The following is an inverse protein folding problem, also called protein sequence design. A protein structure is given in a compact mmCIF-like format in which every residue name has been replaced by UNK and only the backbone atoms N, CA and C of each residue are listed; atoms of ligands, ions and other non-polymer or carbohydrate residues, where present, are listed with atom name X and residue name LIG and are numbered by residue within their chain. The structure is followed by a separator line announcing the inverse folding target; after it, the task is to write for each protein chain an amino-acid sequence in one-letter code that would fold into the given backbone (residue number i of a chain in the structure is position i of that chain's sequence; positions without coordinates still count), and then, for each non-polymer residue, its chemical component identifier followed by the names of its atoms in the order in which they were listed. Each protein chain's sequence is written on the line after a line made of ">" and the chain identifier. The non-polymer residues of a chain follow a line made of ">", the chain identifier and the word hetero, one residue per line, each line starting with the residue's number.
data_IF_412746753264
#
_entry.id   IF_412746753264
#
_cell.length_a   1.000
_cell.length_b   1.000
_cell.length_c   1.000
_cell.angle_alpha   90.00
_cell.angle_beta   90.00
_cell.angle_gamma   90.00
#
_symmetry.space_group_name_H-M   'P 1'
#
loop_
_entity.id
_entity.type
_entity.pdbx_description
1 polymer ?
#
# COMPACT_ATOMS: atom_id res chain seq x y z
N UNK A 1 -8.49 -58.08 52.10
CA UNK A 1 -7.29 -58.48 51.08
C UNK A 1 -7.44 -57.36 49.97
N UNK A 2 -6.35 -57.42 49.36
CA UNK A 2 -5.74 -56.65 48.37
C UNK A 2 -5.43 -56.96 47.47
N UNK A 3 -5.86 -57.00 46.40
CA UNK A 3 -4.33 -57.72 44.89
C UNK A 3 -4.34 -56.83 44.11
N UNK A 4 -3.70 -55.80 43.55
CA UNK A 4 -3.30 -55.33 42.36
C UNK A 4 -2.50 -56.23 41.77
N UNK A 5 -2.79 -56.29 40.34
CA UNK A 5 -1.73 -56.32 39.39
C UNK A 5 -1.79 -55.89 38.39
N UNK A 6 -0.29 -55.24 37.81
CA UNK A 6 -0.06 -54.73 37.10
C UNK A 6 0.18 -55.43 35.68
N UNK A 7 -0.10 -54.65 34.14
CA UNK A 7 -0.51 -55.08 32.90
C UNK A 7 -0.09 -54.65 32.02
N UNK A 8 0.49 -53.24 31.52
CA UNK A 8 1.24 -53.26 30.38
C UNK A 8 0.66 -52.27 29.58
N UNK A 9 1.32 -51.23 29.31
CA UNK A 9 1.09 -50.00 27.77
C UNK A 9 1.23 -50.45 26.80
N UNK A 10 0.24 -50.07 25.74
CA UNK A 10 0.79 -50.03 24.71
C UNK A 10 0.23 -48.98 23.56
N UNK A 11 1.52 -47.70 23.29
CA UNK A 11 1.76 -47.24 22.19
C UNK A 11 0.56 -46.07 21.60
N UNK A 12 0.76 -44.82 21.95
CA UNK A 12 0.50 -43.99 20.87
C UNK A 12 0.99 -43.64 20.02
N UNK A 13 0.22 -43.98 18.73
CA UNK A 13 1.12 -43.43 17.23
C UNK A 13 1.18 -41.64 16.96
N UNK A 14 2.47 -41.34 17.32
CA UNK A 14 2.77 -40.94 16.71
C UNK A 14 3.20 -40.29 15.25
N UNK A 15 2.11 -40.11 14.51
CA UNK A 15 2.33 -39.66 12.74
C UNK A 15 3.55 -38.66 12.57
N UNK A 16 4.37 -38.73 12.38
CA UNK A 16 5.47 -38.11 12.16
C UNK A 16 5.25 -37.09 10.62
N UNK A 17 4.73 -36.06 10.66
CA UNK A 17 4.89 -35.17 9.44
C UNK A 17 6.16 -35.01 8.53
N UNK A 18 6.51 -35.30 7.50
CA UNK A 18 7.69 -34.77 6.44
C UNK A 18 8.24 -33.15 6.60
N UNK A 19 8.77 -32.54 6.67
CA UNK A 19 9.75 -32.17 6.75
C UNK A 19 9.68 -31.54 4.90
N UNK A 20 9.03 -31.07 4.36
CA UNK A 20 9.26 -30.50 3.28
C UNK A 20 9.37 -29.21 2.63
N UNK A 21 11.21 -29.09 2.89
CA UNK A 21 11.88 -27.99 2.74
C UNK A 21 12.41 -28.08 1.06
N UNK A 22 11.27 -27.01 0.73
CA UNK A 22 11.28 -26.47 -1.03
C UNK A 22 12.29 -25.08 -1.20
N UNK A 23 12.73 -24.81 -1.45
CA UNK A 23 13.30 -23.54 -1.68
C UNK A 23 12.61 -22.52 -2.50
N UNK A 24 12.50 -21.33 -1.84
CA UNK A 24 11.69 -20.15 -2.11
C UNK A 24 12.49 -19.44 -2.87
N UNK A 25 13.00 -19.45 -4.61
CA UNK A 25 13.56 -18.47 -5.28
C UNK A 25 13.02 -18.75 -6.97
N UNK A 26 11.85 -19.57 -7.48
CA UNK A 26 11.57 -19.68 -8.32
C UNK A 26 10.44 -19.01 -8.90
N UNK A 27 9.97 -17.77 -8.18
CA UNK A 27 8.80 -17.34 -8.80
C UNK A 27 9.10 -15.66 -9.17
N UNK A 28 10.29 -15.67 -9.65
CA UNK A 28 10.42 -14.09 -10.62
C UNK A 28 11.20 -14.33 -11.70
N UNK A 29 10.83 -14.95 -12.83
CA UNK A 29 11.09 -15.02 -14.26
C UNK A 29 9.86 -14.36 -15.16
N UNK A 30 10.28 -13.16 -15.79
CA UNK A 30 9.26 -13.18 -16.73
C UNK A 30 10.42 -13.36 -17.87
N UNK A 31 9.77 -13.19 -19.09
CA UNK A 31 10.03 -13.92 -20.31
C UNK A 31 10.79 -12.57 -20.76
N UNK A 32 11.39 -12.13 -21.22
CA UNK A 32 12.19 -11.01 -22.47
C UNK A 32 10.72 -10.62 -23.29
N UNK A 33 10.45 -9.31 -23.32
CA UNK A 33 9.56 -8.97 -24.20
C UNK A 33 10.05 -8.05 -24.95
N UNK A 34 10.54 -9.06 -26.39
CA UNK A 34 11.60 -8.55 -28.04
C UNK A 34 10.74 -7.60 -28.73
N UNK A 35 10.97 -5.61 -28.10
CA UNK A 35 10.88 -5.33 -28.75
C UNK A 35 11.15 -4.61 -29.72
N UNK A 36 11.31 -4.53 -31.15
CA UNK A 36 12.14 -4.12 -32.28
C UNK A 36 11.98 -2.38 -32.12
N UNK A 37 13.23 -2.33 -32.31
CA UNK A 37 13.99 -0.96 -32.25
C UNK A 37 13.63 -0.43 -33.72
N UNK A 38 12.36 0.53 -33.57
CA UNK A 38 12.48 1.18 -34.59
C UNK A 38 13.24 2.45 -34.48
N UNK A 39 14.79 2.42 -35.56
CA UNK A 39 15.92 3.70 -35.68
C UNK A 39 14.55 4.86 -35.84
N UNK A 40 14.92 5.88 -35.31
CA UNK A 40 14.19 7.47 -36.16
C UNK A 40 15.67 7.87 -35.79
N UNK A 41 16.55 8.58 -37.34
CA UNK A 41 17.16 9.28 -37.93
C UNK A 41 16.19 11.00 -37.18
N UNK A 42 17.26 11.15 -36.05
CA UNK A 42 16.88 12.46 -35.72
C UNK A 42 18.45 13.29 -36.29
N UNK A 43 17.37 14.32 -37.34
CA UNK A 43 18.68 15.50 -37.96
C UNK A 43 19.15 16.46 -37.21
N UNK A 44 19.89 16.65 -36.77
CA UNK A 44 20.50 17.58 -35.47
C UNK A 44 20.72 18.67 -36.69
N UNK A 45 20.40 19.78 -35.93
CA UNK A 45 20.25 21.37 -37.41
C UNK A 45 20.97 21.97 -35.69
N UNK A 46 22.45 22.32 -35.91
CA UNK A 46 22.48 23.12 -34.42
C UNK A 46 22.51 24.90 -35.35
N UNK A 47 21.73 25.44 -34.73
CA UNK A 47 21.26 26.93 -34.61
C UNK A 47 22.43 27.60 -33.67
N UNK A 48 23.59 28.21 -33.54
CA UNK A 48 24.51 28.81 -32.60
C UNK A 48 23.79 29.96 -32.53
N UNK A 49 22.70 30.73 -31.15
CA UNK A 49 22.74 31.57 -30.86
C UNK A 49 23.46 32.49 -30.33
N UNK A 50 24.47 33.39 -30.57
CA UNK A 50 25.08 34.04 -29.94
C UNK A 50 24.07 35.17 -29.02
N UNK A 51 23.76 35.32 -27.80
CA UNK A 51 23.47 36.04 -27.00
C UNK A 51 24.08 36.46 -25.76
N UNK A 52 25.05 37.57 -25.41
CA UNK A 52 24.75 38.77 -24.59
C UNK A 52 24.62 38.11 -23.31
N UNK A 53 25.73 37.98 -22.36
CA UNK A 53 25.42 37.80 -20.66
C UNK A 53 25.53 39.42 -20.92
N UNK A 54 23.82 39.90 -20.04
CA UNK A 54 24.11 40.73 -18.93
C UNK A 54 24.61 40.26 -17.76
N UNK A 55 25.54 41.13 -16.82
CA UNK A 55 25.52 40.32 -15.59
C UNK A 55 24.50 40.89 -14.85
N UNK A 56 23.53 40.65 -14.36
CA UNK A 56 22.59 40.79 -13.35
C UNK A 56 23.35 40.21 -11.86
N UNK A 57 23.31 41.66 -10.91
CA UNK A 57 23.63 41.06 -9.79
C UNK A 57 23.21 40.06 -8.96
N UNK A 58 23.74 39.23 -7.77
CA UNK A 58 23.09 38.49 -7.34
C UNK A 58 22.40 38.66 -6.30
N UNK A 59 20.89 38.96 -6.44
CA UNK A 59 20.06 39.17 -5.37
C UNK A 59 20.05 37.55 -4.51
N UNK A 60 20.66 37.97 -3.34
CA UNK A 60 20.89 36.71 -2.17
C UNK A 60 19.19 36.36 -1.88
N UNK A 61 18.84 35.35 -2.37
CA UNK A 61 17.23 34.78 -1.79
C UNK A 61 17.18 34.73 -1.10
N UNK A 62 16.31 35.74 -0.20
CA UNK A 62 15.89 35.09 1.03
C UNK A 62 15.22 34.24 1.42
N UNK A 63 15.86 32.98 2.04
CA UNK A 63 15.45 31.66 1.96
C UNK A 63 14.52 31.36 3.29
N UNK A 64 13.21 32.16 2.56
CA UNK A 64 12.19 31.44 3.72
C UNK A 64 11.99 30.53 3.89
N UNK A 65 12.83 29.61 4.72
CA UNK A 65 12.73 28.43 5.27
C UNK A 65 11.24 28.95 6.71
N UNK A 66 10.18 28.50 6.12
CA UNK A 66 8.91 27.98 6.37
C UNK A 66 9.29 26.81 7.10
N UNK A 67 9.24 26.89 8.36
CA UNK A 67 9.73 25.37 8.97
C UNK A 67 7.91 24.74 9.21
N UNK A 68 7.80 24.02 7.40
CA UNK A 68 6.64 23.40 7.42
C UNK A 68 6.24 21.80 7.99
N UNK A 69 6.20 21.77 9.19
CA UNK A 69 6.10 20.66 9.90
C UNK A 69 4.73 19.40 9.34
N UNK A 70 5.73 18.50 7.93
CA UNK A 70 4.69 17.59 7.35
C UNK A 70 3.78 16.88 8.28
N UNK A 71 2.31 17.00 6.80
CA UNK A 71 1.17 16.74 7.93
C UNK A 71 1.53 14.92 8.04
N UNK A 72 0.60 14.25 8.93
CA UNK A 72 0.67 13.16 9.20
C UNK A 72 0.09 12.50 7.72
N UNK A 73 -0.14 12.74 6.36
CA UNK A 73 -0.38 12.43 5.18
C UNK A 73 0.79 12.19 4.27
N UNK A 74 1.50 13.25 4.98
CA UNK A 74 2.83 13.24 4.31
C UNK A 74 3.74 12.62 4.78
N UNK A 75 3.83 11.86 5.63
CA UNK A 75 4.32 10.83 6.52
C UNK A 75 4.88 9.97 5.74
N UNK A 76 6.14 9.60 5.40
CA UNK A 76 7.12 8.32 4.90
C UNK A 76 7.64 7.10 5.56
N UNK A 77 7.57 7.50 6.63
CA UNK A 77 8.11 6.64 8.02
C UNK A 77 6.89 5.86 8.13
N UNK A 78 7.21 5.00 8.72
CA UNK A 78 6.61 3.67 9.24
C UNK A 78 6.73 3.24 10.65
N UNK A 79 6.16 3.02 11.55
CA UNK A 79 6.74 2.40 13.29
C UNK A 79 7.70 3.44 13.11
N UNK A 80 8.47 4.77 13.12
CA UNK A 80 9.46 5.43 13.62
C UNK A 80 10.57 4.72 12.80
N UNK A 81 10.62 3.69 11.94
CA UNK A 81 11.79 2.95 11.38
C UNK A 81 12.48 3.54 10.49
N UNK A 82 13.39 3.93 10.61
CA UNK A 82 14.39 4.79 9.27
C UNK A 82 14.17 4.09 7.99
N UNK A 83 14.15 4.80 7.31
CA UNK A 83 14.21 4.60 5.69
C UNK A 83 12.67 3.46 5.57
N UNK A 84 11.53 3.37 5.86
CA UNK A 84 10.85 2.72 6.01
C UNK A 84 9.62 2.82 4.82
N UNK A 85 9.71 3.83 4.31
CA UNK A 85 8.92 4.29 3.22
C UNK A 85 8.67 3.71 1.80
N UNK A 86 7.69 3.34 1.00
CA UNK A 86 8.01 2.18 -0.27
C UNK A 86 8.82 2.73 -1.16
N UNK A 87 9.24 3.61 -1.23
CA UNK A 87 10.38 4.10 -2.22
C UNK A 87 11.87 4.02 -1.95
N UNK A 88 11.69 3.71 -0.81
CA UNK A 88 12.99 3.47 -0.13
C UNK A 88 14.56 2.63 -0.69
N UNK A 89 15.13 2.17 -0.86
CA UNK A 89 15.83 1.24 -1.07
C UNK A 89 16.03 0.52 -0.02
N UNK A 90 15.98 0.82 1.29
CA UNK A 90 15.57 -0.29 2.29
C UNK A 90 14.57 -1.27 2.37
N UNK A 91 13.48 -0.20 1.73
CA UNK A 91 12.41 -1.34 1.29
C UNK A 91 12.28 -2.26 0.59
N UNK A 92 11.51 -3.52 0.74
CA UNK A 92 12.16 -4.95 0.29
C UNK A 92 10.84 -5.69 0.07
N UNK A 93 9.81 -5.40 -0.23
CA UNK A 93 8.47 -5.66 -0.09
C UNK A 93 8.51 -7.38 0.00
N UNK A 94 7.92 -8.08 0.56
CA UNK A 94 8.10 -9.49 0.26
C UNK A 94 9.13 -10.42 0.76
N UNK A 95 10.21 -9.18 1.35
CA UNK A 95 11.60 -10.35 0.75
C UNK A 95 11.66 -10.58 2.81
N UNK A 96 12.40 -11.47 3.20
CA UNK A 96 12.47 -11.88 5.12
C UNK A 96 13.37 -11.21 5.44
N UNK A 97 14.36 -9.93 4.45
CA UNK A 97 14.79 -8.77 5.18
C UNK A 97 14.48 -7.26 4.55
N UNK A 98 14.72 -6.64 5.13
CA UNK A 98 14.92 -4.86 5.35
C UNK A 98 13.96 -4.58 5.87
N UNK A 99 13.60 -2.82 5.82
CA UNK A 99 12.59 -2.70 6.55
C UNK A 99 10.74 -2.36 6.32
N UNK A 100 10.71 -3.28 4.96
CA UNK A 100 9.78 -3.68 4.96
C UNK A 100 8.61 -4.86 5.46
N UNK A 101 9.89 -5.85 5.83
CA UNK A 101 9.91 -6.86 6.66
C UNK A 101 9.60 -6.68 8.25
N UNK A 102 10.58 -5.59 8.43
CA UNK A 102 10.56 -4.77 10.07
C UNK A 102 8.55 -4.24 10.19
N UNK A 103 8.31 -3.75 9.40
CA UNK A 103 7.43 -2.72 9.66
C UNK A 103 6.39 -4.15 9.43
N UNK A 104 6.23 -5.05 8.59
CA UNK A 104 5.44 -6.32 8.56
C UNK A 104 5.06 -6.98 9.70
N UNK A 105 6.16 -7.21 10.10
CA UNK A 105 5.86 -7.74 11.90
C UNK A 105 5.39 -6.74 12.69
N UNK A 106 5.59 -5.43 12.82
CA UNK A 106 4.97 -4.81 14.14
C UNK A 106 3.55 -4.33 12.99
N UNK A 107 3.12 -4.60 12.15
CA UNK A 107 2.20 -4.47 11.80
C UNK A 107 1.04 -5.60 12.34
N UNK A 108 1.41 -6.79 12.23
CA UNK A 108 0.98 -7.99 12.35
C UNK A 108 0.56 -7.84 14.39
N UNK A 109 1.84 -7.55 15.18
CA UNK A 109 1.95 -7.36 16.04
C UNK A 109 0.45 -6.43 16.23
N UNK A 110 0.56 -4.88 15.91
CA UNK A 110 -0.65 -4.00 16.52
C UNK A 110 -1.70 -4.10 16.24
N UNK A 111 -1.98 -4.89 14.69
CA UNK A 111 -3.02 -5.51 14.39
C UNK A 111 -3.75 -6.76 14.86
N UNK A 112 -3.26 -7.57 15.69
CA UNK A 112 -3.88 -8.56 16.08
C UNK A 112 -4.86 -8.64 16.84
N UNK A 113 -5.31 -7.54 17.08
CA UNK A 113 -6.38 -7.70 17.90
C UNK A 113 -7.77 -7.08 17.43
N UNK A 114 -9.04 -7.90 17.43
CA UNK A 114 -10.14 -7.37 16.26
C UNK A 114 -10.80 -6.24 17.31
N UNK A 115 -10.34 -5.79 18.32
CA UNK A 115 -10.99 -4.27 18.40
C UNK A 115 -10.33 -3.62 18.28
N UNK A 116 -8.85 -3.51 17.77
CA UNK A 116 -8.31 -2.36 17.07
C UNK A 116 -8.09 -2.48 15.87
N UNK A 117 -8.28 -3.30 14.90
CA UNK A 117 -9.14 -3.54 13.61
C UNK A 117 -10.40 -2.96 13.26
N UNK A 118 -11.44 -3.30 14.81
CA UNK A 118 -12.80 -1.87 14.26
C UNK A 118 -12.53 -0.96 14.51
N UNK A 119 -11.63 -0.36 15.66
CA UNK A 119 -11.25 1.19 15.52
C UNK A 119 -10.63 1.75 14.18
N UNK A 120 -9.53 1.17 14.33
CA UNK A 120 -8.93 1.04 12.71
C UNK A 120 -10.28 1.64 11.29
N UNK A 121 -11.04 0.61 11.20
CA UNK A 121 -12.27 0.51 10.50
C UNK A 121 -13.01 1.72 10.84
N UNK A 122 -13.33 1.58 11.60
CA UNK A 122 -14.65 2.79 11.91
C UNK A 122 -13.39 4.25 11.46
N UNK A 123 -12.56 4.30 12.13
CA UNK A 123 -11.69 5.69 11.75
C UNK A 123 -11.20 6.15 10.23
N UNK A 124 -10.97 5.17 9.24
CA UNK A 124 -11.34 5.44 8.20
C UNK A 124 -12.42 5.41 7.49
N UNK A 125 -12.99 4.74 7.70
CA UNK A 125 -14.90 5.01 7.26
C UNK A 125 -15.56 6.08 7.79
N UNK A 126 -14.92 6.84 8.68
CA UNK A 126 -15.77 8.47 9.70
C UNK A 126 -14.29 8.80 10.09
N UNK A 127 -13.24 9.45 9.24
CA UNK A 127 -11.95 10.41 9.44
C UNK A 127 -12.02 11.31 10.18
N UNK A 128 -13.47 12.36 10.22
CA UNK A 128 -13.69 13.47 10.86
C UNK A 128 -13.62 13.34 12.57
N UNK A 129 -14.43 12.11 12.69
CA UNK A 129 -14.94 11.84 14.13
C UNK A 129 -13.60 10.94 14.92
N UNK A 130 -12.20 10.42 13.83
CA UNK A 130 -11.29 9.82 14.63
C UNK A 130 -10.74 10.72 15.71
N UNK A 131 -10.46 10.19 16.75
CA UNK A 131 -9.74 10.69 18.36
C UNK A 131 -8.45 10.55 17.54
N UNK A 132 -7.69 9.29 17.03
CA UNK A 132 -6.65 9.19 16.54
C UNK A 132 -6.40 9.09 14.75
N UNK A 133 -5.69 9.19 14.68
CA UNK A 133 -5.38 9.23 13.00
C UNK A 133 -4.26 8.24 12.93
N UNK A 134 -4.12 7.50 11.89
CA UNK A 134 -3.12 6.18 11.60
C UNK A 134 -2.28 6.80 10.42
N UNK A 135 -0.97 7.06 10.12
CA UNK A 135 -0.25 7.66 8.82
C UNK A 135 -0.87 6.82 7.68
N UNK A 136 -1.02 7.53 6.52
CA UNK A 136 -1.81 6.76 5.36
C UNK A 136 -0.63 5.60 4.72
N UNK A 137 0.64 5.57 5.33
CA UNK A 137 1.85 4.87 5.12
C UNK A 137 1.89 3.71 5.76
N UNK A 138 1.18 3.09 6.96
CA UNK A 138 0.66 2.35 7.60
C UNK A 138 -0.57 1.48 7.18
N UNK A 139 -1.41 2.36 6.62
CA UNK A 139 -2.86 1.83 6.14
C UNK A 139 -2.55 1.08 4.66
N UNK A 140 -1.39 1.92 4.04
CA UNK A 140 -1.30 1.09 2.55
C UNK A 140 0.12 -0.53 3.05
N UNK A 141 0.30 -0.29 3.83
CA UNK A 141 1.02 -1.17 4.53
C UNK A 141 0.00 -2.46 5.14
N UNK A 142 -1.19 -1.94 5.68
CA UNK A 142 -2.25 -3.37 5.96
C UNK A 142 -2.84 -3.52 4.96
N UNK A 143 -3.22 -3.10 4.04
CA UNK A 143 -3.98 -3.26 2.77
C UNK A 143 -3.33 -4.02 1.70
N UNK A 144 -1.53 -4.22 1.25
CA UNK A 144 -0.66 -5.09 0.95
C UNK A 144 -0.81 -6.24 1.95
N UNK A 145 -0.86 -6.24 2.84
CA UNK A 145 -0.62 -7.42 3.89
C UNK A 145 -1.95 -8.68 4.01
N UNK A 146 -3.33 -7.13 3.66
CA UNK A 146 -4.29 -8.23 3.38
C UNK A 146 -4.90 -8.60 2.04
N UNK A 147 -4.37 -7.92 1.41
CA UNK A 147 -4.18 -8.57 -0.65
C UNK A 147 -3.42 -9.94 -0.36
N UNK A 148 -2.33 -9.27 0.37
CA UNK A 148 -1.13 -10.88 0.00
C UNK A 148 -2.00 -12.11 0.44
N UNK A 149 -2.47 -11.77 1.74
CA UNK A 149 -3.28 -13.10 2.32
C UNK A 149 -4.40 -13.30 1.32
N UNK A 150 -5.54 -12.55 1.15
CA UNK A 150 -6.52 -12.68 0.23
C UNK A 150 -6.04 -13.76 -1.02
N UNK A 151 -5.36 -13.17 -1.51
CA UNK A 151 -4.48 -14.07 -2.34
C UNK A 151 -4.86 -15.31 -2.48
N UNK A 152 -4.58 -16.57 -1.16
CA UNK A 152 -4.56 -17.34 -0.88
C UNK A 152 -5.92 -17.74 -0.73
N UNK A 153 -7.16 -17.61 -0.66
CA UNK A 153 -8.49 -17.56 -0.50
C UNK A 153 -9.14 -17.22 -1.42
N UNK A 154 -8.75 -16.38 -2.77
CA UNK A 154 -9.33 -15.61 -3.82
C UNK A 154 -10.45 -14.31 -2.95
N UNK A 155 -9.85 -14.12 -1.85
CA UNK A 155 -10.59 -12.45 -1.64
C UNK A 155 -10.14 -11.02 -1.52
N UNK A 156 -8.85 -11.40 -2.39
CA UNK A 156 -8.59 -10.41 -2.92
C UNK A 156 -8.93 -9.45 -4.50
N UNK A 157 -9.69 -10.90 -5.06
CA UNK A 157 -10.27 -10.45 -6.23
C UNK A 157 -10.26 -11.86 -7.33
N UNK A 158 -9.20 -12.34 -6.75
CA UNK A 158 -8.42 -13.14 -8.15
C UNK A 158 -7.50 -12.04 -9.31
N UNK A 159 -7.78 -12.58 -10.49
CA UNK A 159 -7.65 -12.02 -11.55
C UNK A 159 -8.10 -11.15 -11.76
N UNK A 160 -7.76 -9.83 -12.24
CA UNK A 160 -7.94 -7.94 -12.12
C UNK A 160 -8.65 -7.77 -10.87
N UNK A 161 -8.20 -8.54 -9.91
CA UNK A 161 -8.80 -8.10 -8.09
C UNK A 161 -7.25 -7.16 -7.38
N UNK A 162 -7.15 -6.83 -6.57
CA UNK A 162 -5.85 -5.88 -5.96
C UNK A 162 -4.93 -6.60 -5.83
N UNK A 163 -4.45 -7.89 -6.69
CA UNK A 163 -3.23 -8.25 -7.03
C UNK A 163 -2.40 -7.31 -7.51
N UNK A 164 -3.21 -6.55 -8.92
CA UNK A 164 -1.93 -5.33 -9.72
C UNK A 164 -2.64 -4.35 -9.10
N UNK A 165 -3.28 -3.76 -8.01
CA UNK A 165 -2.84 -2.57 -7.35
C UNK A 165 -1.81 -2.51 -6.04
N UNK A 166 -1.27 -4.09 -5.46
CA UNK A 166 -0.31 -4.46 -4.45
C UNK A 166 0.99 -4.53 -5.50
N UNK A 167 0.38 -4.61 -6.71
CA UNK A 167 2.07 -4.80 -7.42
C UNK A 167 2.73 -3.37 -7.91
N UNK A 168 1.64 -2.25 -8.34
CA UNK A 168 1.99 -1.13 -8.77
C UNK A 168 2.16 -0.28 -7.02
N UNK A 169 1.79 -0.52 -6.06
CA UNK A 169 1.98 -0.04 -4.83
C UNK A 169 3.72 -0.27 -4.58
N UNK A 170 3.79 -2.00 -4.57
CA UNK A 170 5.16 -2.50 -4.77
C UNK A 170 6.35 -2.04 -5.66
N UNK A 171 6.16 -1.45 -6.49
CA UNK A 171 7.05 -1.09 -7.56
C UNK A 171 7.15 0.96 -7.40
N UNK A 172 6.42 1.15 -5.97
CA UNK A 172 6.65 2.41 -5.39
C UNK A 172 6.74 3.98 -6.89
N UNK A 173 6.50 3.57 -7.85
CA UNK A 173 6.22 4.44 -8.29
C UNK A 173 4.63 5.55 -8.69
N UNK A 174 3.87 4.69 -8.96
CA UNK A 174 2.31 5.73 -9.14
C UNK A 174 2.09 6.09 -7.97
N UNK A 175 1.94 5.64 -7.02
CA UNK A 175 1.69 6.23 -5.46
C UNK A 175 2.80 6.85 -5.01
N UNK A 176 4.02 6.88 -5.38
CA UNK A 176 4.81 7.84 -4.73
C UNK A 176 5.80 8.98 -5.33
N UNK A 177 5.17 9.88 -6.00
CA UNK A 177 4.69 11.01 -7.00
C UNK A 177 5.44 11.94 -6.15
N UNK A 178 7.10 12.34 -6.19
CA UNK A 178 8.06 13.34 -5.54
C UNK A 178 7.11 14.55 -5.05
N UNK A 179 7.38 15.48 -4.26
CA UNK A 179 6.80 16.82 -3.99
C UNK A 179 5.14 16.66 -4.47
N UNK A 180 4.63 15.73 -4.50
CA UNK A 180 2.71 16.08 -4.97
C UNK A 180 2.02 14.77 -4.39
N UNK A 181 1.96 14.64 -3.21
CA UNK A 181 1.11 13.72 -2.38
C UNK A 181 0.01 14.05 -2.66
N UNK A 182 -0.95 14.70 -3.41
CA UNK A 182 -2.13 14.88 -3.42
C UNK A 182 -2.47 14.06 -4.78
N UNK A 183 -1.51 14.09 -5.98
CA UNK A 183 -1.47 13.01 -6.88
C UNK A 183 -1.34 11.96 -6.39
N UNK A 184 -0.49 11.48 -5.93
CA UNK A 184 -0.08 9.83 -5.28
C UNK A 184 -1.69 9.42 -4.63
N UNK A 185 -2.39 10.30 -3.91
CA UNK A 185 -3.47 9.93 -3.27
C UNK A 185 -4.84 9.67 -4.39
N UNK A 186 -4.71 10.41 -5.35
CA UNK A 186 -5.81 10.34 -6.77
C UNK A 186 -5.37 9.51 -7.55
N UNK A 187 -4.16 9.09 -7.91
CA UNK A 187 -4.13 7.82 -8.09
C UNK A 187 -4.52 6.55 -7.56
N UNK A 188 -3.97 6.74 -6.27
CA UNK A 188 -4.65 5.47 -5.28
C UNK A 188 -5.89 5.28 -5.20
N UNK A 189 -6.55 6.61 -5.11
CA UNK A 189 -8.14 6.32 -5.05
C UNK A 189 -8.87 5.55 -6.57
N UNK A 190 -8.23 6.38 -7.61
CA UNK A 190 -8.72 5.77 -9.11
C UNK A 190 -8.43 4.49 -8.93
N UNK A 191 -7.72 3.52 -8.66
CA UNK A 191 -6.78 2.07 -8.86
C UNK A 191 -7.64 1.59 -7.46
N UNK A 192 -7.77 1.73 -6.34
CA UNK A 192 -8.95 1.42 -5.50
C UNK A 192 -9.86 1.19 -5.97
N UNK A 193 -10.80 2.28 -6.49
CA UNK A 193 -11.87 2.16 -6.82
C UNK A 193 -11.95 1.18 -8.11
N UNK A 194 -11.34 1.05 -9.04
CA UNK A 194 -11.87 0.96 -9.99
C UNK A 194 -11.64 -0.76 -10.01
N UNK A 195 -10.87 -1.78 -9.00
CA UNK A 195 -10.91 -2.62 -8.53
C UNK A 195 -12.02 -3.42 -7.68
N UNK A 196 -12.96 -2.47 -6.97
CA UNK A 196 -13.52 -2.76 -5.86
C UNK A 196 -15.04 -3.70 -6.04
N UNK A 197 -15.10 -3.44 -7.58
CA UNK A 197 -16.23 -5.00 -7.80
C UNK A 197 -15.69 -5.98 -8.05
N UNK A 198 -14.39 -6.40 -7.66
CA UNK A 198 -14.01 -7.47 -7.64
C UNK A 198 -13.84 -8.32 -5.97
N UNK A 199 -14.25 -7.55 -5.29
CA UNK A 199 -14.44 -7.89 -3.56
C UNK A 199 -16.08 -7.81 -3.11
N UNK A 200 -16.26 -6.79 -3.20
CA UNK A 200 -17.74 -6.67 -3.46
C UNK A 200 -18.88 -6.57 -4.15
N UNK A 201 -20.03 -7.08 -3.91
CA UNK A 201 -21.14 -7.60 -5.07
C UNK A 201 -22.30 -6.94 -4.43
N UNK A 202 -21.88 -5.61 -3.28
CA UNK A 202 -23.45 -5.04 -2.74
C UNK A 202 -23.52 -3.92 -3.86
N UNK A 203 -24.77 -3.48 -4.66
CA UNK A 203 -25.00 -2.38 -5.44
C UNK A 203 -24.80 -1.35 -4.55
N UNK A 204 -25.60 -1.60 -3.58
CA UNK A 204 -24.77 -0.20 -2.27
C UNK A 204 -23.36 0.21 -2.10
N UNK A 205 -22.62 -0.39 -2.00
CA UNK A 205 -21.16 -0.64 -1.28
C UNK A 205 -20.91 -0.01 -2.73
N UNK A 206 -21.03 -0.79 -4.06
CA UNK A 206 -20.00 -0.32 -5.46
C UNK A 206 -20.87 1.27 -5.77
N UNK A 207 -22.11 1.81 -5.80
CA UNK A 207 -22.68 2.95 -5.95
C UNK A 207 -21.94 4.23 -4.57
N UNK A 208 -21.95 3.51 -3.64
CA UNK A 208 -21.27 4.80 -2.57
C UNK A 208 -19.22 4.86 -2.51
N UNK A 209 -18.94 3.83 -3.14
CA UNK A 209 -17.68 3.98 -3.27
C UNK A 209 -17.48 4.86 -4.51
N UNK A 210 -18.30 4.64 -5.80
CA UNK A 210 -18.55 5.37 -6.89
C UNK A 210 -18.71 6.91 -6.33
N UNK A 211 -19.25 7.41 -5.70
CA UNK A 211 -19.74 8.48 -4.98
C UNK A 211 -18.59 9.10 -4.58
N UNK A 212 -17.80 8.33 -3.77
CA UNK A 212 -17.21 9.13 -2.42
C UNK A 212 -15.81 9.67 -3.37
N UNK A 213 -15.20 8.64 -4.32
CA UNK A 213 -14.37 8.70 -5.15
C UNK A 213 -14.70 9.45 -6.41
N UNK A 214 -15.91 10.22 -6.90
CA UNK A 214 -15.88 10.90 -7.37
C UNK A 214 -15.85 12.60 -6.88
N UNK A 215 -16.24 12.69 -5.64
CA UNK A 215 -15.94 14.26 -5.20
C UNK A 215 -14.48 14.68 -5.52
N UNK A 216 -13.50 13.66 -5.80
CA UNK A 216 -12.46 14.31 -6.07
C UNK A 216 -11.79 13.83 -7.04
N UNK A 217 -12.36 12.94 -7.92
CA UNK A 217 -11.72 12.79 -9.11
C UNK A 217 -12.41 13.32 -10.90
N UNK A 218 -13.60 13.91 -10.07
CA UNK A 218 -14.17 14.69 -11.65
C UNK A 218 -13.61 16.04 -12.19
N UNK A 219 -13.22 16.84 -11.06
CA UNK A 219 -12.36 18.31 -10.62
C UNK A 219 -11.27 18.21 -11.41
N UNK A 220 -10.84 19.31 -11.81
CA UNK A 220 -9.24 19.25 -12.42
C UNK A 220 -8.55 19.75 -11.20
N UNK A 221 -7.48 18.86 -11.09
CA UNK A 221 -6.78 18.16 -9.87
C UNK A 221 -5.95 19.83 -8.75
N UNK A 222 -6.20 21.07 -9.85
CA UNK A 222 -5.73 22.29 -9.03
C UNK A 222 -7.44 22.95 -7.86
N UNK A 223 -8.53 22.15 -8.34
CA UNK A 223 -9.75 22.85 -7.71
C UNK A 223 -10.48 22.18 -6.43
N UNK A 224 -9.03 21.19 -6.10
CA UNK A 224 -9.76 19.95 -5.15
C UNK A 224 -9.11 20.33 -3.69
N UNK A 225 -9.68 20.75 -2.72
CA UNK A 225 -8.62 20.67 -1.56
C UNK A 225 -7.83 19.46 -1.25
N UNK A 226 -6.90 19.43 -0.94
CA UNK A 226 -5.82 18.54 -0.39
C UNK A 226 -6.35 17.67 0.91
N UNK A 227 -7.23 18.25 1.76
CA UNK A 227 -7.86 17.54 2.81
C UNK A 227 -8.81 16.60 2.34
N UNK A 228 -9.80 17.43 1.31
CA UNK A 228 -10.51 16.53 0.95
C UNK A 228 -10.45 15.08 -0.09
N UNK A 229 -9.20 15.10 -0.63
CA UNK A 229 -8.65 13.93 -0.99
C UNK A 229 -7.99 13.23 -0.51
N UNK A 230 -7.30 13.40 0.81
CA UNK A 230 -6.70 12.81 1.84
C UNK A 230 -7.96 11.88 2.55
N UNK A 231 -9.18 12.76 2.45
CA UNK A 231 -10.15 12.57 3.38
C UNK A 231 -10.75 10.90 2.48
N UNK A 232 -11.02 11.34 1.35
CA UNK A 232 -11.92 10.32 0.29
C UNK A 232 -10.86 9.21 0.13
N UNK A 233 -9.55 9.19 0.08
CA UNK A 233 -8.12 8.24 0.43
C UNK A 233 -8.76 7.13 1.33
N UNK A 234 -8.87 7.65 2.36
CA UNK A 234 -8.91 7.33 3.79
C UNK A 234 -10.30 6.37 3.96
N UNK A 235 -11.48 6.83 3.22
CA UNK A 235 -12.43 6.34 3.10
C UNK A 235 -12.49 4.94 2.27
N UNK A 236 -11.99 5.26 0.91
CA UNK A 236 -11.19 4.17 -0.21
C UNK A 236 -10.96 3.33 0.60
N UNK A 237 -10.30 3.23 1.60
CA UNK A 237 -8.96 2.19 1.93
C UNK A 237 -9.99 1.78 3.12
N UNK A 238 -10.86 1.95 3.64
CA UNK A 238 -11.64 1.57 5.14
C UNK A 238 -12.63 0.44 4.17
N UNK A 239 -13.39 1.48 2.78
CA UNK A 239 -14.58 0.81 2.32
C UNK A 239 -13.95 -1.05 2.14
N UNK A 240 -12.44 -1.08 1.23
CA UNK A 240 -11.87 -2.37 1.15
C UNK A 240 -11.44 -3.23 2.20
N UNK A 241 -11.02 -2.62 3.27
CA UNK A 241 -10.46 -3.18 4.73
C UNK A 241 -12.11 -4.34 5.16
N UNK A 242 -13.07 -3.32 4.89
CA UNK A 242 -14.46 -3.96 5.17
C UNK A 242 -14.92 -4.97 4.63
N UNK A 243 -15.10 -4.63 2.97
CA UNK A 243 -15.16 -5.56 2.20
C UNK A 243 -14.51 -6.90 2.15
N UNK A 244 -13.09 -6.65 2.20
CA UNK A 244 -12.31 -8.21 2.76
C UNK A 244 -12.70 -8.83 4.28
N UNK A 245 -13.53 -8.32 5.25
CA UNK A 245 -13.16 -8.76 6.43
C UNK A 245 -12.50 -8.65 7.41
N UNK A 246 -11.24 -7.47 7.11
CA UNK A 246 -10.17 -7.51 7.35
C UNK A 246 -10.47 -7.61 9.46
N UNK A 247 -11.63 -7.64 9.72
CA UNK A 247 -11.96 -6.73 11.24
C UNK A 247 -12.02 -8.97 11.48
N UNK A 248 -12.58 -9.69 10.90
CA UNK A 248 -12.66 -10.60 11.28
C UNK A 248 -11.76 -11.80 11.04
N UNK A 249 -11.05 -11.58 10.01
CA UNK A 249 -10.27 -12.31 9.29
C UNK A 249 -8.37 -11.63 9.90
N UNK A 250 -7.91 -11.05 10.14
CA UNK A 250 -6.82 -9.93 10.26
C UNK A 250 -5.85 -9.83 9.23
N UNK A 251 -4.56 -9.68 9.44
CA UNK A 251 -3.68 -10.13 8.62
C UNK A 251 -3.16 -11.55 8.57
#
# INVERSE_FOLDING_TARGET
>A
MVSLTLGQLSSILIALVPSATSNLSDAFSMPPNNVKSTHYHIISTSVSVVHRRHQLQPTTPLSMTTNHQPSIEETKTIYDIPNSGWSSNAWNWGSAIGTGHDCAMICRRRWSSRKDREALVSSLLNPQAAKVEVPFEEVKLILGLVWQNGRWDGSDGGPNGYAEVLSTMAAARRYEVKDNEVLSALNFIEDVRDHYYTISRSKEDLDHMKSVAHEVTQYHHHMVGSEDVFRVRRVCAGMVLNAMNFVGKGI
#
